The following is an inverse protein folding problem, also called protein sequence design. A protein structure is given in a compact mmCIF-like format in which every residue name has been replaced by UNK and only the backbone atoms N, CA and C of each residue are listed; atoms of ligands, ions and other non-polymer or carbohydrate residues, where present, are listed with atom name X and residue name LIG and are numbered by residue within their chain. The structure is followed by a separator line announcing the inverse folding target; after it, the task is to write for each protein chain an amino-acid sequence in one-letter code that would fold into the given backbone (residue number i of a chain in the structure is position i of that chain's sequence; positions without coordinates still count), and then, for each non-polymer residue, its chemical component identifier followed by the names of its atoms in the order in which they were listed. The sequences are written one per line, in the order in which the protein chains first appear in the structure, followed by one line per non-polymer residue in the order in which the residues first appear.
data_IF_452877521881
#
_entry.id   IF_452877521881
#
_cell.length_a   1.000
_cell.length_b   1.000
_cell.length_c   1.000
_cell.angle_alpha   90.00
_cell.angle_beta   90.00
_cell.angle_gamma   90.00
#
_symmetry.space_group_name_H-M   'P 1'
#
loop_
_entity.id
_entity.type
_entity.pdbx_description
1 polymer ?
#
# COMPACT_ATOMS: atom_id res chain seq x y z
N UNK A 1 -29.63 4.20 -7.43
CA UNK A 1 -28.65 3.88 -6.62
C UNK A 1 -27.36 4.51 -6.42
N UNK A 2 -26.90 5.54 -5.51
CA UNK A 2 -25.94 6.19 -5.60
C UNK A 2 -25.22 5.27 -5.16
N UNK A 3 -23.99 5.55 -6.72
CA UNK A 3 -22.61 4.81 -6.36
C UNK A 3 -21.99 5.25 -4.99
N UNK A 4 -21.85 4.13 -3.97
CA UNK A 4 -21.26 4.93 -2.46
C UNK A 4 -20.02 5.70 -2.80
N UNK A 5 -20.00 6.63 -2.85
CA UNK A 5 -18.50 7.10 -3.42
C UNK A 5 -17.34 7.07 -1.43
N UNK A 6 -17.12 6.06 -1.38
CA UNK A 6 -16.39 5.56 -0.22
C UNK A 6 -15.18 6.56 -0.59
N UNK A 7 -14.80 7.70 0.68
CA UNK A 7 -14.63 8.63 0.84
C UNK A 7 -12.74 8.37 -0.04
N UNK A 8 -12.29 9.34 -0.56
CA UNK A 8 -10.47 8.43 -0.79
C UNK A 8 -9.73 8.96 0.50
N UNK A 9 -10.05 9.31 1.08
CA UNK A 9 -9.39 9.29 2.65
C UNK A 9 -9.74 8.02 3.30
N UNK A 10 -10.42 7.45 3.13
CA UNK A 10 -10.98 5.76 3.82
C UNK A 10 -10.26 5.00 3.43
N UNK A 11 -10.38 4.69 1.87
CA UNK A 11 -9.49 3.82 1.29
C UNK A 11 -8.38 4.06 1.90
N UNK A 12 -7.44 5.39 1.78
CA UNK A 12 -5.91 5.61 2.33
C UNK A 12 -5.77 5.06 3.51
N UNK A 13 -6.71 5.67 4.24
CA UNK A 13 -6.82 5.16 5.55
C UNK A 13 -6.72 3.59 5.88
N UNK A 14 -7.26 2.98 5.20
CA UNK A 14 -7.61 1.37 5.40
C UNK A 14 -6.13 0.52 4.71
N UNK A 15 -5.19 1.43 3.67
CA UNK A 15 -4.05 0.96 3.03
C UNK A 15 -3.39 1.09 4.43
N UNK A 16 -3.18 2.16 4.89
CA UNK A 16 -2.00 2.84 5.96
C UNK A 16 -2.01 1.95 7.05
N UNK A 17 -3.71 0.92 7.51
CA UNK A 17 -3.77 0.19 8.42
C UNK A 17 -3.26 -1.17 8.55
N UNK A 18 -3.62 -1.62 7.24
CA UNK A 18 -3.31 -2.30 6.66
C UNK A 18 -1.67 -2.42 6.60
N UNK A 19 -0.87 -2.07 6.02
CA UNK A 19 0.36 -1.74 6.32
C UNK A 19 1.57 -2.24 7.28
N UNK A 20 0.85 -0.50 7.95
CA UNK A 20 0.83 -0.31 9.38
C UNK A 20 1.09 -1.74 10.16
N UNK A 21 -0.06 -2.44 10.28
CA UNK A 21 -0.40 -4.02 10.94
C UNK A 21 0.47 -5.14 10.69
N UNK A 22 0.91 -4.77 9.48
CA UNK A 22 1.94 -6.30 8.44
C UNK A 22 3.27 -6.35 9.39
N UNK A 23 3.76 -7.40 10.11
CA UNK A 23 4.73 -7.74 10.66
C UNK A 23 6.03 -7.84 9.58
N UNK A 24 5.62 -7.51 8.19
CA UNK A 24 6.39 -7.77 7.02
C UNK A 24 5.81 -6.93 6.00
N UNK A 25 6.62 -6.39 4.82
CA UNK A 25 6.72 -5.61 3.79
C UNK A 25 5.83 -6.54 3.02
N UNK A 26 4.51 -5.59 2.12
CA UNK A 26 3.63 -5.86 1.55
C UNK A 26 4.11 -6.03 0.05
N UNK A 27 3.35 -7.26 -0.65
CA UNK A 27 3.16 -6.55 -2.36
C UNK A 27 1.79 -5.34 -2.42
N UNK A 28 1.99 -4.69 -3.36
CA UNK A 28 0.43 -4.29 -3.79
C UNK A 28 -0.44 -5.20 -4.30
N UNK A 29 -0.42 -6.36 -4.44
CA UNK A 29 -1.13 -7.02 -4.68
C UNK A 29 -2.12 -7.89 -3.40
N UNK A 30 -0.84 -8.20 -1.98
CA UNK A 30 -1.33 -8.43 -1.23
C UNK A 30 -2.57 -7.53 0.08
N UNK A 31 -2.01 -6.32 -0.67
CA UNK A 31 -2.84 -4.34 0.18
C UNK A 31 -4.02 -4.79 -0.46
N UNK A 32 -4.22 -5.04 -1.90
CA UNK A 32 -5.62 -4.72 -2.39
C UNK A 32 -6.29 -5.71 -2.03
N UNK A 33 -5.73 -7.05 -2.03
CA UNK A 33 -6.46 -8.41 -2.00
C UNK A 33 -6.77 -8.17 -0.42
N UNK A 34 -6.06 -7.48 0.71
CA UNK A 34 -6.64 -7.31 2.03
C UNK A 34 -8.00 -6.04 2.12
N UNK A 35 -7.29 -5.45 1.39
CA UNK A 35 -9.10 -4.46 0.97
C UNK A 35 -10.19 -4.95 0.28
N UNK A 36 -10.29 -6.27 0.16
CA UNK A 36 -10.97 -6.63 -0.87
C UNK A 36 -11.67 -6.40 -1.70
N UNK A 37 -10.57 -5.54 -2.77
CA UNK A 37 -10.59 -5.03 -4.34
C UNK A 37 -9.72 -5.90 -5.25
N UNK A 38 -10.65 -5.60 -6.12
CA UNK A 38 -9.16 -5.49 -7.58
C UNK A 38 -8.56 -4.54 -7.71
N UNK A 39 -6.91 -5.09 -8.10
CA UNK A 39 -5.99 -4.47 -8.56
C UNK A 39 -6.08 -3.14 -9.79
N UNK A 40 -6.23 -1.99 -9.80
CA UNK A 40 -6.62 -1.28 -10.03
C UNK A 40 -5.63 0.15 -10.72
N UNK A 41 -5.50 0.88 -11.32
CA UNK A 41 -4.76 1.85 -11.41
C UNK A 41 -4.19 3.00 -10.46
N UNK A 42 -6.10 3.31 -9.69
CA UNK A 42 -6.15 4.25 -9.14
C UNK A 42 -5.19 3.76 -7.79
N UNK A 43 -5.61 2.51 -7.40
CA UNK A 43 -5.20 1.87 -5.90
C UNK A 43 -3.40 1.99 -6.13
N UNK A 44 -2.93 1.57 -7.10
CA UNK A 44 -1.53 1.64 -7.36
C UNK A 44 -1.65 3.81 -6.93
N UNK A 45 -2.02 3.87 -7.97
CA UNK A 45 -1.26 5.42 -7.65
C UNK A 45 -1.36 6.43 -6.22
N UNK A 46 -2.99 5.15 -5.51
CA UNK A 46 -2.56 5.88 -4.14
C UNK A 46 -1.36 5.49 -3.11
N UNK A 47 -0.71 4.24 -3.52
CA UNK A 47 -0.04 3.44 -2.74
C UNK A 47 1.22 4.22 -3.19
N UNK A 48 1.70 4.66 -4.64
CA UNK A 48 2.81 5.59 -4.75
C UNK A 48 2.52 7.26 -4.29
N UNK A 49 1.43 7.50 -4.30
CA UNK A 49 1.40 8.77 -3.37
C UNK A 49 1.79 9.01 -1.96
N UNK A 50 1.31 7.66 -1.28
CA UNK A 50 1.63 7.00 0.18
C UNK A 50 3.49 7.07 0.29
N UNK A 51 4.18 6.71 -0.75
CA UNK A 51 5.58 6.56 -0.96
C UNK A 51 5.70 8.17 -0.86
N UNK A 52 5.53 9.15 -1.52
CA UNK A 52 5.96 10.22 -1.71
C UNK A 52 5.96 11.29 -0.70
N UNK A 53 4.62 10.88 0.15
CA UNK A 53 4.03 11.79 1.10
C UNK A 53 5.19 10.99 2.60
N UNK A 54 5.85 10.16 2.25
CA UNK A 54 6.79 9.47 3.05
C UNK A 54 5.87 8.31 3.95
N UNK A 55 4.68 8.10 3.87
CA UNK A 55 4.00 7.62 4.64
C UNK A 55 4.61 5.80 4.59
N UNK A 56 4.74 5.47 3.43
CA UNK A 56 4.89 4.23 2.83
C UNK A 56 6.41 4.16 2.07
N UNK A 57 7.50 3.24 2.83
CA UNK A 57 9.10 2.47 2.56
C UNK A 57 8.53 1.53 1.07
N UNK A 58 9.22 1.92 0.09
CA UNK A 58 9.24 1.16 -0.96
C UNK A 58 10.28 0.31 -1.42
N UNK A 59 10.70 -1.07 -1.09
CA UNK A 59 11.90 -1.21 -1.33
C UNK A 59 11.39 -2.55 -2.63
N UNK A 60 12.65 -2.93 -3.25
CA UNK A 60 12.73 -4.20 -4.31
C UNK A 60 13.49 -5.55 -3.28
N UNK A 61 12.59 -6.00 -3.43
CA UNK A 61 12.84 -7.67 -3.58
C UNK A 61 12.78 -8.74 -4.54
N UNK A 62 14.03 -9.55 -4.22
CA UNK A 62 14.05 -10.61 -5.27
C UNK A 62 13.09 -11.89 -4.82
N UNK A 63 12.73 -12.05 -5.60
CA UNK A 63 11.46 -13.28 -5.05
C UNK A 63 11.81 -15.12 -5.29
N UNK A 64 11.88 -15.50 -4.70
CA UNK A 64 12.42 -16.80 -4.75
C UNK A 64 12.60 -17.59 -6.08
N UNK A 65 11.98 -17.23 -7.16
CA UNK A 65 11.83 -17.82 -8.59
C UNK A 65 12.73 -17.08 -8.90
N UNK A 66 13.17 -16.09 -8.51
CA UNK A 66 14.62 -14.85 -9.48
C UNK A 66 13.92 -13.99 -9.60
N UNK A 67 12.61 -13.48 -9.98
CA UNK A 67 11.82 -12.22 -9.99
C UNK A 67 11.63 -11.29 -8.77
N UNK A 68 12.43 -10.31 -9.41
CA UNK A 68 12.56 -9.04 -9.02
C UNK A 68 10.73 -8.18 -8.21
N UNK A 69 10.84 -7.60 -7.38
CA UNK A 69 9.20 -6.72 -7.20
C UNK A 69 8.86 -6.08 -6.24
N UNK A 70 8.45 -5.35 -5.87
CA UNK A 70 8.07 -3.80 -5.31
C UNK A 70 7.26 -4.51 -3.93
N UNK A 71 7.82 -4.17 -2.39
CA UNK A 71 7.37 -4.30 -0.98
C UNK A 71 6.93 -3.14 -1.00
N UNK A 72 6.03 -2.78 0.25
CA UNK A 72 5.74 -1.61 0.98
C UNK A 72 5.63 -2.14 2.37
N UNK A 73 6.38 -1.02 2.95
CA UNK A 73 6.17 -1.26 4.52
C UNK A 73 6.11 0.32 5.17
N UNK A 74 5.26 0.51 5.80
CA UNK A 74 4.97 1.59 6.84
C UNK A 74 6.58 2.53 6.85
N UNK A 75 6.01 3.45 7.24
CA UNK A 75 7.28 4.47 7.29
C UNK A 75 7.63 4.28 8.88
N UNK A 76 9.16 3.93 9.17
CA UNK A 76 8.97 4.33 10.22
C UNK A 76 8.71 5.74 11.45
N UNK A 77 8.19 5.33 12.43
CA UNK A 77 7.70 6.93 13.29
C UNK A 77 8.70 7.76 13.29
N UNK A 78 9.94 7.79 13.14
CA UNK A 78 11.07 8.77 12.90
C UNK A 78 11.68 9.51 11.74
N UNK A 79 10.83 8.57 10.36
CA UNK A 79 10.86 9.37 9.37
C UNK A 79 10.14 11.10 8.80
N UNK A 80 9.21 11.40 9.70
CA UNK A 80 9.04 12.99 9.52
C UNK A 80 10.18 13.71 9.93
N UNK A 81 10.62 14.53 9.40
CA UNK A 81 11.57 15.65 10.07
C UNK A 81 11.17 16.59 8.63
#
# INVERSE_FOLDING_TARGET
MPQDHRPRTETRQMMINIVAQSERPLTRTEIVNRLNRKKTPHLIGMMDALVADGVFVRSIVTFNNGVTGYVYSAAPANALK
#
